data_IF_284742773120
#
_entry.id   IF_284742773120
#
_cell.length_a   1.000
_cell.length_b   1.000
_cell.length_c   1.000
_cell.angle_alpha   90.00
_cell.angle_beta   90.00
_cell.angle_gamma   90.00
#
_symmetry.space_group_name_H-M   'P 1'
#
loop_
_entity.id
_entity.type
_entity.pdbx_description
1 polymer ?
#
# COMPACT_ATOMS: atom_id res chain seq x y z
N UNK A 1 -26.64 -69.18 -19.06
CA UNK A 1 -26.55 -68.15 -19.35
C UNK A 1 -25.61 -67.56 -18.51
N UNK A 2 -26.24 -66.87 -17.64
CA UNK A 2 -25.85 -65.68 -16.79
C UNK A 2 -24.72 -66.47 -15.76
N UNK A 3 -25.11 -68.16 -15.10
CA UNK A 3 -24.44 -68.89 -13.88
C UNK A 3 -23.06 -69.27 -15.11
N UNK A 4 -23.68 -69.80 -16.59
CA UNK A 4 -22.12 -70.15 -17.44
C UNK A 4 -21.38 -69.27 -17.41
N UNK A 5 -21.47 -67.67 -18.34
CA UNK A 5 -21.03 -66.89 -18.78
C UNK A 5 -19.99 -66.36 -17.15
N UNK A 6 -20.45 -66.40 -15.56
CA UNK A 6 -19.83 -66.43 -14.80
C UNK A 6 -18.86 -67.43 -14.44
N UNK A 7 -19.51 -68.87 -14.55
CA UNK A 7 -18.83 -69.64 -14.03
C UNK A 7 -17.14 -69.78 -14.98
N UNK A 8 -17.66 -69.71 -16.40
CA UNK A 8 -16.53 -69.95 -17.70
C UNK A 8 -15.48 -68.38 -17.23
N UNK A 9 -16.18 -67.24 -16.60
CA UNK A 9 -15.39 -66.04 -16.37
C UNK A 9 -14.30 -66.68 -15.24
N UNK A 10 -14.78 -67.00 -14.36
CA UNK A 10 -13.79 -67.71 -13.14
C UNK A 10 -13.23 -68.99 -12.83
N UNK A 11 -12.96 -69.92 -14.10
CA UNK A 11 -12.34 -70.67 -14.55
C UNK A 11 -11.74 -70.42 -15.08
N UNK A 12 -11.83 -69.46 -16.09
CA UNK A 12 -10.81 -68.39 -16.48
C UNK A 12 -9.82 -68.01 -15.89
N UNK A 13 -10.07 -67.52 -15.32
CA UNK A 13 -9.08 -66.52 -13.78
C UNK A 13 -8.75 -67.17 -13.68
N UNK A 14 -8.88 -68.49 -13.09
CA UNK A 14 -8.06 -69.18 -11.69
C UNK A 14 -7.25 -70.38 -13.27
N UNK A 15 -7.45 -70.67 -14.14
CA UNK A 15 -6.35 -70.75 -15.29
C UNK A 15 -5.14 -70.25 -15.59
N UNK A 16 -3.88 -71.36 -15.92
CA UNK A 16 -3.13 -70.80 -16.16
C UNK A 16 -2.35 -69.45 -17.17
N UNK A 17 -3.45 -69.71 -18.25
CA UNK A 17 -3.97 -68.73 -19.07
C UNK A 17 -3.89 -67.44 -18.41
N UNK A 18 -4.84 -66.91 -17.69
CA UNK A 18 -5.66 -65.98 -17.38
C UNK A 18 -4.29 -66.01 -15.94
N UNK A 19 -3.96 -66.39 -15.28
CA UNK A 19 -2.96 -65.90 -14.13
C UNK A 19 -1.54 -65.25 -14.90
N UNK A 20 -1.48 -65.69 -16.21
CA UNK A 20 -0.06 -65.29 -17.08
C UNK A 20 -0.22 -63.88 -17.49
N UNK A 21 -1.72 -64.14 -18.36
CA UNK A 21 -1.46 -62.48 -18.54
C UNK A 21 -1.95 -61.01 -17.38
N UNK A 22 -3.13 -61.90 -16.26
CA UNK A 22 -3.05 -60.93 -14.53
C UNK A 22 -1.51 -60.20 -14.47
N UNK A 23 -0.84 -61.33 -14.10
CA UNK A 23 0.26 -60.94 -13.60
C UNK A 23 1.44 -60.37 -14.97
N UNK A 24 1.77 -60.80 -15.99
CA UNK A 24 2.36 -59.56 -17.22
C UNK A 24 2.01 -58.56 -17.85
N UNK A 25 0.41 -58.48 -18.05
CA UNK A 25 -0.17 -57.22 -18.55
C UNK A 25 -0.88 -56.57 -17.65
N UNK A 26 -1.37 -56.94 -17.10
CA UNK A 26 -2.21 -56.18 -15.99
C UNK A 26 -2.37 -55.33 -14.56
N UNK A 27 -1.03 -55.87 -13.87
CA UNK A 27 -0.27 -56.27 -12.42
C UNK A 27 0.44 -54.57 -13.09
N UNK A 28 1.11 -54.99 -14.26
CA UNK A 28 2.50 -53.39 -13.88
C UNK A 28 1.72 -52.37 -15.19
N UNK A 29 0.46 -52.33 -15.64
CA UNK A 29 -0.83 -51.95 -15.90
C UNK A 29 -1.17 -50.62 -14.59
N UNK A 30 -1.67 -52.19 -13.86
CA UNK A 30 -1.92 -50.97 -12.99
C UNK A 30 -0.69 -50.46 -12.22
N UNK A 31 -0.24 -50.96 -12.01
CA UNK A 31 1.34 -50.39 -11.30
C UNK A 31 1.70 -48.87 -11.70
N UNK A 32 1.51 -48.57 -13.32
CA UNK A 32 1.77 -47.72 -14.12
C UNK A 32 0.67 -46.43 -13.62
N UNK A 33 -0.66 -46.93 -13.28
CA UNK A 33 -1.47 -46.15 -13.44
C UNK A 33 -1.77 -45.92 -12.20
N UNK A 34 -1.35 -46.25 -11.13
CA UNK A 34 -1.39 -46.40 -9.98
C UNK A 34 0.23 -45.47 -9.26
N UNK A 35 0.54 -45.32 -9.62
CA UNK A 35 2.15 -44.83 -9.50
C UNK A 35 1.91 -43.41 -10.08
N UNK A 36 1.91 -43.19 -11.23
CA UNK A 36 1.09 -42.34 -12.31
C UNK A 36 0.24 -41.11 -11.26
N UNK A 37 -1.17 -41.52 -10.36
CA UNK A 37 -1.66 -40.97 -9.37
C UNK A 37 -1.18 -40.55 -8.74
N UNK A 38 -0.55 -41.34 -7.93
CA UNK A 38 0.26 -40.83 -6.20
C UNK A 38 1.14 -39.74 -6.98
N UNK A 39 1.70 -40.17 -7.80
CA UNK A 39 2.96 -38.34 -8.04
C UNK A 39 2.27 -37.39 -8.32
N UNK A 40 1.06 -37.34 -9.01
CA UNK A 40 0.29 -36.47 -10.19
C UNK A 40 -0.43 -35.69 -8.63
N UNK A 41 -0.85 -36.39 -7.76
CA UNK A 41 -1.43 -36.28 -6.48
C UNK A 41 -0.02 -35.28 -5.31
N UNK A 42 1.07 -35.78 -5.45
CA UNK A 42 2.15 -35.34 -4.47
C UNK A 42 2.67 -33.95 -4.93
N UNK A 43 2.36 -34.11 -6.39
CA UNK A 43 2.73 -33.12 -7.23
C UNK A 43 1.76 -31.88 -7.15
N UNK A 44 0.57 -32.06 -7.29
CA UNK A 44 -0.49 -31.00 -6.75
C UNK A 44 -0.66 -30.36 -5.99
N UNK A 45 -0.56 -31.07 -4.30
CA UNK A 45 -0.23 -30.84 -3.46
C UNK A 45 0.85 -30.08 -3.06
N UNK A 46 2.22 -29.76 -3.65
CA UNK A 46 2.91 -29.02 -3.60
C UNK A 46 3.39 -27.92 -4.17
N UNK A 47 2.68 -27.68 -5.29
CA UNK A 47 2.46 -26.67 -5.85
C UNK A 47 1.57 -25.92 -4.93
N UNK A 48 0.33 -26.58 -4.45
CA UNK A 48 -0.63 -25.38 -3.85
C UNK A 48 -0.15 -25.17 -2.59
N UNK A 49 0.71 -25.45 -1.84
CA UNK A 49 1.57 -25.34 -0.71
C UNK A 49 2.39 -24.34 -1.14
N UNK A 50 3.47 -24.43 -2.04
CA UNK A 50 4.27 -23.29 -2.97
C UNK A 50 3.29 -22.03 -2.74
N UNK A 51 1.81 -22.16 -3.71
CA UNK A 51 1.39 -20.88 -4.28
C UNK A 51 0.38 -19.87 -2.63
N UNK A 52 0.36 -21.00 -1.92
CA UNK A 52 -0.65 -20.46 -0.49
C UNK A 52 1.07 -20.08 0.39
N UNK A 53 2.43 -20.48 0.48
CA UNK A 53 3.16 -19.93 1.22
C UNK A 53 3.70 -18.44 0.39
N UNK A 54 3.60 -18.12 -1.16
CA UNK A 54 4.17 -16.92 -1.48
C UNK A 54 3.36 -15.97 -1.05
N UNK A 55 1.55 -16.71 -1.43
CA UNK A 55 0.62 -15.49 -0.96
C UNK A 55 1.01 -15.01 0.47
N UNK A 56 1.41 -15.68 1.32
CA UNK A 56 0.95 -15.29 2.51
C UNK A 56 2.52 -14.44 2.83
N UNK A 57 3.60 -15.01 2.24
CA UNK A 57 4.87 -14.17 2.01
C UNK A 57 4.60 -12.72 1.51
N UNK A 58 3.91 -12.25 0.82
CA UNK A 58 3.76 -11.19 -0.27
C UNK A 58 2.78 -10.22 0.86
N UNK A 59 1.74 -11.13 1.35
CA UNK A 59 0.69 -10.29 2.53
C UNK A 59 1.85 -9.60 3.51
N UNK A 60 2.43 -10.27 3.96
CA UNK A 60 3.69 -10.16 5.19
C UNK A 60 4.71 -9.12 4.95
N UNK A 61 5.17 -9.47 3.57
CA UNK A 61 6.01 -8.33 3.22
C UNK A 61 5.64 -7.27 2.81
N UNK A 62 4.02 -6.80 2.33
CA UNK A 62 3.75 -5.56 1.75
C UNK A 62 3.03 -4.98 3.29
N UNK A 63 2.94 -5.63 3.87
CA UNK A 63 2.32 -5.05 5.42
C UNK A 63 3.68 -4.46 6.21
N UNK A 64 4.67 -5.59 6.27
CA UNK A 64 5.90 -5.43 6.51
C UNK A 64 6.71 -4.11 6.30
N UNK A 65 6.36 -3.68 4.93
CA UNK A 65 7.26 -2.27 4.03
C UNK A 65 6.50 -0.97 4.37
N UNK A 66 4.81 -1.45 4.39
CA UNK A 66 4.22 -0.46 4.60
C UNK A 66 4.88 0.32 6.36
N UNK A 67 4.66 -0.80 7.39
CA UNK A 67 4.95 -0.34 8.93
C UNK A 67 6.75 0.31 8.90
N UNK A 68 7.54 -0.13 7.93
CA UNK A 68 8.66 0.17 8.15
C UNK A 68 8.44 2.08 7.77
N UNK A 69 7.92 2.31 6.44
CA UNK A 69 7.37 3.32 6.11
C UNK A 69 7.08 3.99 7.22
N UNK A 70 5.94 3.91 7.64
CA UNK A 70 5.49 4.19 9.06
C UNK A 70 6.38 4.50 10.02
N UNK A 71 7.55 4.11 10.37
CA UNK A 71 8.58 4.21 10.90
C UNK A 71 9.55 5.53 10.39
N UNK A 72 9.71 5.76 9.51
CA UNK A 72 10.33 6.39 8.70
C UNK A 72 10.04 8.06 8.87
N UNK A 73 8.56 7.55 9.02
CA UNK A 73 7.31 9.02 8.56
C UNK A 73 7.35 9.42 10.41
N UNK A 74 7.18 8.41 11.42
CA UNK A 74 7.88 8.63 12.92
C UNK A 74 8.86 9.95 12.94
N UNK A 75 9.88 9.13 12.54
CA UNK A 75 10.52 10.33 12.46
C UNK A 75 11.27 11.43 11.53
N UNK A 76 10.40 11.59 10.76
CA UNK A 76 10.59 12.58 9.31
C UNK A 76 11.08 13.37 9.48
N UNK A 77 10.94 14.26 10.76
CA UNK A 77 11.59 15.44 11.12
C UNK A 77 13.40 15.65 11.04
N UNK A 78 13.68 14.28 11.85
CA UNK A 78 15.20 14.18 11.88
C UNK A 78 16.11 13.80 10.45
N UNK A 79 14.98 13.32 9.14
CA UNK A 79 15.60 12.97 7.66
C UNK A 79 16.16 14.11 7.27
N UNK A 80 17.19 13.82 6.19
CA UNK A 80 17.45 15.51 5.78
C UNK A 80 16.71 15.04 4.44
N UNK A 81 16.64 15.74 3.36
CA UNK A 81 15.77 16.11 2.35
C UNK A 81 15.99 15.03 1.19
N UNK A 82 17.02 14.39 0.80
CA UNK A 82 17.32 13.27 -0.15
C UNK A 82 16.68 12.27 0.75
N UNK A 83 16.67 11.74 2.10
CA UNK A 83 16.20 10.47 2.79
C UNK A 83 14.57 10.80 2.41
N UNK A 84 14.38 11.62 2.73
CA UNK A 84 13.08 12.07 2.87
C UNK A 84 12.19 11.77 1.13
N UNK A 85 12.93 12.20 0.25
CA UNK A 85 12.00 11.89 -1.28
C UNK A 85 12.39 10.32 -1.06
N UNK A 86 13.41 9.61 -0.45
CA UNK A 86 13.37 8.02 -0.77
C UNK A 86 12.61 7.17 -0.07
N UNK A 87 11.74 7.96 1.16
CA UNK A 87 11.03 7.58 2.33
C UNK A 87 9.83 7.79 1.63
N UNK A 88 9.47 8.81 0.73
CA UNK A 88 7.69 8.80 0.00
C UNK A 88 7.76 7.94 -0.90
N UNK A 89 9.42 7.29 -2.07
CA UNK A 89 9.28 6.53 -2.79
C UNK A 89 8.74 5.10 -2.65
N UNK A 90 9.70 5.06 -1.24
CA UNK A 90 9.37 3.79 -0.63
C UNK A 90 7.96 3.52 0.07
N UNK A 91 7.34 4.51 0.82
CA UNK A 91 6.18 4.62 0.80
C UNK A 91 4.83 4.33 0.04
N UNK A 92 4.98 4.75 -1.06
CA UNK A 92 3.86 4.75 -2.19
C UNK A 92 4.49 3.42 -3.02
N UNK A 93 5.40 3.04 -2.83
CA UNK A 93 5.75 1.57 -3.23
C UNK A 93 4.80 0.34 -2.72
N UNK A 94 5.19 0.22 -1.10
CA UNK A 94 4.43 -0.04 -0.01
C UNK A 94 2.77 -0.38 -0.43
N UNK A 95 2.88 1.34 -0.53
CA UNK A 95 0.87 1.26 -0.53
C UNK A 95 0.60 0.90 -1.48
N UNK A 96 0.94 1.03 -2.76
CA UNK A 96 0.57 0.35 -4.29
C UNK A 96 0.34 -1.37 -4.08
N UNK A 97 1.66 -1.57 -3.45
CA UNK A 97 1.66 -3.26 -3.09
C UNK A 97 0.40 -4.14 -2.43
N UNK A 98 0.17 -2.79 -1.03
CA UNK A 98 -1.21 -3.40 0.18
C UNK A 98 -2.03 -3.19 -1.08
N UNK A 99 -2.21 -2.25 -1.81
CA UNK A 99 -3.67 -2.30 -2.64
C UNK A 99 -4.13 -3.72 -3.59
N UNK A 100 -2.72 -4.12 -4.24
CA UNK A 100 -2.53 -5.20 -5.21
C UNK A 100 -2.93 -6.25 -4.02
N UNK A 101 -2.49 -6.63 -2.83
CA UNK A 101 -3.21 -7.62 -1.95
C UNK A 101 -4.42 -8.07 -2.24
N UNK A 102 -4.77 -9.33 -2.30
CA UNK A 102 -5.73 -10.35 -2.37
C UNK A 102 -6.72 -10.42 -0.83
N UNK A 103 -6.60 -9.29 -0.57
CA UNK A 103 -7.73 -9.09 0.49
C UNK A 103 -8.67 -8.20 0.94
N UNK A 104 -9.93 -8.50 1.41
CA UNK A 104 -11.14 -7.85 1.86
C UNK A 104 -10.64 -6.42 2.67
N UNK A 105 -11.16 -5.30 1.46
CA UNK A 105 -10.47 -3.78 2.34
C UNK A 105 -8.88 -3.07 1.64
N UNK A 106 -8.30 -3.85 1.05
CA UNK A 106 -6.91 -3.72 0.96
C UNK A 106 -6.89 -1.87 0.53
N UNK A 107 -8.01 -1.82 -0.39
CA UNK A 107 -7.69 -0.37 -0.62
C UNK A 107 -8.17 0.50 0.56
N UNK A 108 -9.08 0.32 1.37
CA UNK A 108 -9.25 1.09 2.64
C UNK A 108 -8.08 0.82 3.19
N UNK A 109 -7.52 -0.89 3.12
CA UNK A 109 -6.54 -0.04 4.50
C UNK A 109 -5.18 0.48 3.83
N UNK A 110 -5.00 0.58 2.97
CA UNK A 110 -4.37 1.56 2.25
C UNK A 110 -4.47 2.75 2.17
N UNK A 111 -5.68 3.30 1.98
CA UNK A 111 -6.27 4.71 2.37
C UNK A 111 -5.75 5.57 3.67
N UNK A 112 -6.68 4.51 4.71
CA UNK A 112 -6.55 4.26 6.05
C UNK A 112 -4.43 4.65 6.50
N UNK A 113 -3.94 3.96 6.06
CA UNK A 113 -2.31 4.52 6.24
C UNK A 113 -1.81 5.41 5.49
N UNK A 114 -2.26 5.71 4.22
CA UNK A 114 -1.50 6.81 3.89
C UNK A 114 -2.25 7.93 4.83
N UNK A 115 -3.22 8.19 5.17
CA UNK A 115 -4.09 9.15 6.33
C UNK A 115 -2.74 9.16 7.05
N UNK A 116 -2.80 8.44 8.04
CA UNK A 116 -1.92 7.76 9.28
C UNK A 116 -0.57 8.27 9.10
N UNK A 117 0.12 7.90 7.67
CA UNK A 117 1.75 8.19 7.78
C UNK A 117 1.69 9.95 7.27
N UNK A 118 0.82 10.41 6.70
CA UNK A 118 0.95 12.11 6.71
C UNK A 118 0.47 12.72 7.91
N UNK A 119 -0.32 11.96 9.17
CA UNK A 119 -0.49 12.31 10.45
C UNK A 119 0.98 12.37 10.87
N UNK A 120 1.42 11.09 10.64
CA UNK A 120 2.94 11.12 11.94
C UNK A 120 4.18 12.47 10.55
N UNK A 121 3.95 12.22 9.28
CA UNK A 121 4.87 13.22 9.44
C UNK A 121 5.26 14.94 9.53
N UNK A 122 3.92 14.87 9.75
CA UNK A 122 3.21 16.01 10.36
C UNK A 122 3.77 16.85 11.58
N UNK A 123 3.38 15.47 12.55
CA UNK A 123 2.89 15.32 13.96
C UNK A 123 4.84 15.22 14.10
N UNK A 124 5.68 14.55 13.45
CA UNK A 124 7.40 14.23 13.76
C UNK A 124 8.03 15.60 14.50
N UNK A 125 7.61 17.03 13.46
CA UNK A 125 8.52 18.22 13.57
C UNK A 125 7.73 18.25 15.45
N UNK A 126 6.66 18.63 15.53
CA UNK A 126 6.21 18.97 17.15
C UNK A 126 5.85 18.49 18.51
N UNK A 127 5.98 17.19 17.72
CA UNK A 127 4.64 16.18 18.59
C UNK A 127 5.37 14.75 18.68
N UNK A 128 6.79 14.86 18.49
CA UNK A 128 6.92 13.25 18.25
C UNK A 128 6.82 12.35 19.33
N UNK A 129 6.42 12.47 20.46
CA UNK A 129 5.77 11.63 21.15
C UNK A 129 4.13 10.90 20.49
N UNK A 130 3.54 12.01 19.65
CA UNK A 130 2.49 11.55 19.42
C UNK A 130 2.43 10.47 18.09
N UNK A 131 3.73 10.94 17.01
CA UNK A 131 3.81 10.42 15.90
C UNK A 131 4.44 8.76 16.08
N UNK A 132 5.34 8.63 17.44
CA UNK A 132 5.26 7.08 17.78
C UNK A 132 4.38 6.66 18.12
N UNK A 133 2.68 7.28 19.10
CA UNK A 133 1.67 6.73 19.02
C UNK A 133 1.29 6.21 18.03
N UNK A 134 1.05 7.29 16.81
CA UNK A 134 0.55 7.11 15.50
C UNK A 134 1.18 5.71 14.80
N UNK A 135 2.39 5.45 15.68
CA UNK A 135 3.03 4.50 14.96
C UNK A 135 2.25 3.05 15.47
N UNK A 136 1.92 3.24 16.50
CA UNK A 136 1.53 2.20 17.34
C UNK A 136 0.24 1.64 17.01
N UNK A 137 -0.26 2.65 16.81
CA UNK A 137 -1.93 2.30 16.19
C UNK A 137 -1.46 2.23 14.74
N UNK A 138 -0.87 2.01 13.75
CA UNK A 138 -0.64 1.70 12.31
C UNK A 138 -0.17 0.56 12.59
N UNK A 139 0.62 0.38 13.61
CA UNK A 139 1.39 -1.58 13.50
C UNK A 139 0.04 -2.08 13.50
N UNK A 140 -0.36 -2.08 14.85
CA UNK A 140 -1.83 -2.96 15.44
C UNK A 140 -2.81 -3.05 14.89
N UNK A 141 -3.26 -2.09 13.83
CA UNK A 141 -4.33 -1.78 13.02
C UNK A 141 -3.81 -2.61 11.63
N UNK A 142 -2.86 -2.54 11.47
CA UNK A 142 -2.55 -3.17 10.10
C UNK A 142 -1.83 -4.86 10.36
N UNK A 143 -1.61 -5.12 11.63
CA UNK A 143 -1.50 -6.53 12.42
C UNK A 143 -2.85 -7.19 12.93
N UNK A 144 -4.13 -6.53 12.73
CA UNK A 144 -5.41 -7.05 13.03
C UNK A 144 -6.06 -7.19 11.77
N UNK A 145 -5.79 -6.12 11.05
CA UNK A 145 -5.71 -6.28 9.48
C UNK A 145 -5.61 -7.74 9.21
N UNK A 146 -4.47 -7.67 8.74
CA UNK A 146 -3.91 -9.00 8.18
C UNK A 146 -4.23 -9.90 9.20
N UNK A 147 -4.64 -10.22 10.19
CA UNK A 147 -5.32 -11.26 10.71
C UNK A 147 -6.94 -11.77 10.57
N UNK A 148 -7.71 -10.37 10.36
CA UNK A 148 -9.20 -10.43 10.19
C UNK A 148 -9.54 -9.13 9.69
N UNK A 149 -9.43 -9.12 8.09
CA UNK A 149 -9.36 -8.20 7.07
C UNK A 149 -11.05 -7.53 7.36
N UNK A 150 -11.86 -8.54 7.52
CA UNK A 150 -12.82 -8.03 7.58
C UNK A 150 -13.51 -7.23 8.97
N UNK A 151 -13.36 -7.64 10.26
CA UNK A 151 -13.25 -6.36 11.04
C UNK A 151 -12.40 -5.10 11.28
N UNK A 152 -11.36 -4.90 10.70
CA UNK A 152 -10.16 -4.20 10.56
C UNK A 152 -10.67 -3.42 9.16
N UNK A 153 -11.25 -3.48 8.30
CA UNK A 153 -11.66 -2.85 7.55
C UNK A 153 -13.13 -1.89 7.67
N UNK A 154 -14.32 -2.53 8.69
CA UNK A 154 -14.81 -1.44 9.53
C UNK A 154 -14.17 -0.25 10.36
N UNK A 155 -13.25 -0.52 11.08
CA UNK A 155 -12.80 0.31 11.78
C UNK A 155 -11.71 1.45 10.83
N UNK A 156 -11.33 0.80 9.67
CA UNK A 156 -10.44 1.54 8.67
C UNK A 156 -11.32 2.71 8.15
N UNK A 157 -12.36 2.02 8.03
CA UNK A 157 -13.42 3.10 7.13
C UNK A 157 -14.29 4.18 8.17
N UNK A 158 -14.33 3.54 9.60
CA UNK A 158 -15.04 4.63 10.20
C UNK A 158 -14.01 5.60 11.03
N UNK A 159 -12.81 5.22 11.17
CA UNK A 159 -12.12 6.46 11.38
C UNK A 159 -11.83 7.09 10.27
N UNK A 160 -11.51 6.91 8.77
CA UNK A 160 -11.70 7.49 7.64
C UNK A 160 -13.01 8.78 7.27
N UNK A 161 -13.89 7.97 8.18
CA UNK A 161 -15.15 9.08 7.88
C UNK A 161 -15.06 10.01 8.95
N UNK A 162 -14.83 9.59 10.25
CA UNK A 162 -14.63 10.52 11.19
C UNK A 162 -13.35 11.87 11.02
N UNK A 163 -12.27 11.33 10.10
CA UNK A 163 -10.80 12.48 9.56
C UNK A 163 -11.61 13.12 8.51
N UNK A 164 -12.82 13.08 7.87
CA UNK A 164 -13.58 13.71 6.84
C UNK A 164 -14.41 14.68 7.42
N UNK A 165 -14.59 14.32 8.00
CA UNK A 165 -16.10 15.04 8.75
C UNK A 165 -14.89 16.25 9.58
N UNK A 166 -13.76 16.01 10.31
CA UNK A 166 -12.67 16.87 10.92
C UNK A 166 -12.38 17.99 10.27
N UNK A 167 -11.73 17.59 8.51
CA UNK A 167 -11.35 18.03 7.93
C UNK A 167 -12.36 19.36 7.34
N UNK A 168 -13.64 18.48 6.94
CA UNK A 168 -14.41 19.85 6.08
C UNK A 168 -14.81 20.58 7.41
N UNK A 169 -15.16 20.63 8.65
CA UNK A 169 -15.17 21.28 9.82
C UNK A 169 -14.55 22.34 9.67
N UNK A 170 -13.03 22.01 9.45
CA UNK A 170 -12.06 23.18 9.52
C UNK A 170 -11.94 23.31 8.32
N UNK A 171 -11.83 23.34 6.97
CA UNK A 171 -11.81 23.81 6.14
C UNK A 171 -13.16 25.42 5.71
N UNK A 172 -14.90 24.52 6.43
CA UNK A 172 -15.59 25.73 6.30
C UNK A 172 -15.22 26.88 7.64
N UNK A 173 -14.47 26.70 8.72
CA UNK A 173 -14.11 27.71 9.04
C UNK A 173 -13.09 28.45 8.49
N UNK A 174 -12.31 27.85 8.08
CA UNK A 174 -11.08 29.03 7.55
C UNK A 174 -11.92 29.67 6.13
N UNK A 175 -12.89 29.13 5.75
CA UNK A 175 -13.92 30.13 4.66
C UNK A 175 -14.16 31.34 5.71
N UNK A 176 -14.45 31.04 6.14
CA UNK A 176 -15.58 32.00 7.51
C UNK A 176 -14.84 32.95 7.56
N UNK A 177 -13.23 32.68 8.29
CA UNK A 177 -12.48 33.50 8.31
C UNK A 177 -11.68 34.44 7.26
N UNK A 178 -11.99 34.00 6.33
CA UNK A 178 -11.61 34.16 5.06
C UNK A 178 -12.64 35.43 4.82
N UNK A 179 -13.94 35.22 4.76
CA UNK A 179 -14.86 36.38 4.53
C UNK A 179 -14.55 37.46 5.48
N UNK A 180 -14.71 37.08 7.14
CA UNK A 180 -14.63 37.90 7.93
C UNK A 180 -13.43 38.75 7.64
N UNK A 181 -12.35 38.52 7.16
CA UNK A 181 -11.14 39.23 7.12
C UNK A 181 -11.97 40.22 5.73
N UNK A 182 -11.56 39.25 4.61
CA UNK A 182 -12.00 39.96 3.49
C UNK A 182 -12.91 41.41 3.82
N UNK A 183 -14.13 41.11 4.98
CA UNK A 183 -15.43 42.35 5.06
C UNK A 183 -14.67 43.11 5.45
N UNK A 184 -13.68 42.85 6.75
CA UNK A 184 -12.71 44.14 7.20
C UNK A 184 -12.16 44.73 6.76
N UNK A 185 -11.82 44.17 6.03
CA UNK A 185 -10.60 44.74 4.62
C UNK A 185 -11.25 45.89 4.02
N UNK A 186 -12.81 45.70 3.28
CA UNK A 186 -13.21 46.37 2.50
C UNK A 186 -14.07 47.32 3.63
N UNK A 187 -14.66 47.13 4.67
CA UNK A 187 -14.96 47.98 5.80
C UNK A 187 -13.95 49.64 6.16
N UNK A 188 -12.72 48.78 6.59
CA UNK A 188 -11.69 49.75 6.47
C UNK A 188 -11.24 50.88 5.48
N UNK A 189 -11.45 50.56 4.15
CA UNK A 189 -10.77 50.94 2.99
C UNK A 189 -11.48 51.90 2.70
N UNK A 190 -13.14 51.76 3.15
CA UNK A 190 -14.99 52.32 2.88
C UNK A 190 -14.32 54.00 3.76
N UNK A 191 -13.88 53.15 5.19
CA UNK A 191 -13.17 54.59 5.76
C UNK A 191 -12.38 55.50 5.44
N UNK A 192 -11.56 55.29 4.90
CA UNK A 192 -10.51 56.31 4.38
C UNK A 192 -11.11 57.74 3.94
N UNK A 193 -11.34 58.87 4.37
CA UNK A 193 -11.40 60.29 3.85
C UNK A 193 -10.84 60.68 2.70
N UNK A 194 -11.29 60.67 1.45
CA UNK A 194 -11.07 61.43 0.32
C UNK A 194 -10.68 62.82 0.72
N UNK A 195 -9.18 62.95 0.34
CA UNK A 195 -8.12 64.00 0.33
C UNK A 195 -7.20 63.60 -0.96
N UNK A 196 -7.15 64.39 -1.97
CA UNK A 196 -6.62 64.14 -2.90
C UNK A 196 -5.00 64.47 -3.12
N UNK A 197 -4.64 63.59 -3.99
CA UNK A 197 -2.66 63.53 -4.19
C UNK A 197 -2.60 64.79 -4.81
N UNK A 198 -1.80 65.69 -4.47
CA UNK A 198 -1.30 66.56 -5.47
C UNK A 198 0.01 66.50 -5.37
N UNK A 199 0.90 66.38 -5.57
CA UNK A 199 2.37 65.75 -4.88
C UNK A 199 3.04 65.54 -6.80
N UNK A 200 3.55 67.43 -7.60
CA UNK A 200 4.64 66.45 -8.15
C UNK A 200 5.77 66.24 -7.95
N UNK A 201 6.52 65.86 -9.56
CA UNK A 201 8.00 65.13 -9.95
C UNK A 201 9.06 65.81 -9.03
N UNK A 202 10.08 65.00 -8.98
CA UNK A 202 11.22 65.34 -8.71
C UNK A 202 12.35 64.05 -8.58
N UNK A 203 12.67 64.67 -9.92
CA UNK A 203 14.20 63.93 -10.41
C UNK A 203 15.12 64.13 -9.43
N UNK A 204 15.79 62.54 -9.72
CA UNK A 204 16.84 62.16 -8.68
C UNK A 204 17.52 61.33 -9.17
N UNK A 205 18.79 62.15 -10.21
CA UNK A 205 20.04 61.05 -10.38
C UNK A 205 20.80 61.27 -9.42
N UNK A 206 21.78 59.65 -9.00
CA UNK A 206 23.26 59.34 -9.50
C UNK A 206 23.24 57.87 -8.99
N UNK A 207 23.71 57.49 -9.60
CA UNK A 207 24.91 56.66 -9.88
C UNK A 207 25.45 55.41 -8.58
N UNK A 208 25.11 53.90 -8.53
CA UNK A 208 26.71 53.22 -8.22
C UNK A 208 26.28 52.16 -9.19
N UNK A 209 27.12 51.62 -9.66
CA UNK A 209 27.44 50.41 -10.25
C UNK A 209 27.82 48.94 -9.06
N UNK A 210 27.72 48.14 -9.67
CA UNK A 210 28.29 47.17 -9.85
C UNK A 210 27.67 45.96 -10.56
N UNK A 211 27.65 45.73 -11.42
CA UNK A 211 28.53 44.80 -12.70
C UNK A 211 28.61 43.00 -11.74
N UNK A 212 27.85 41.80 -12.03
CA UNK A 212 28.75 40.38 -12.59
C UNK A 212 27.78 39.40 -12.22
N UNK A 213 27.27 39.36 -13.44
CA UNK A 213 26.87 37.62 -14.15
C UNK A 213 27.94 36.79 -14.29
N UNK A 214 28.34 36.01 -13.49
CA UNK A 214 29.14 34.88 -14.42
C UNK A 214 27.85 33.62 -14.74
N UNK A 215 28.05 33.42 -16.16
CA UNK A 215 27.66 32.30 -16.91
C UNK A 215 28.55 30.86 -16.37
N UNK A 216 28.34 29.56 -16.51
CA UNK A 216 28.90 28.57 -17.19
C UNK A 216 29.23 27.21 -16.13
N UNK A 217 29.22 26.50 -15.81
CA UNK A 217 29.57 25.28 -16.86
C UNK A 217 28.64 23.81 -16.19
N UNK A 218 27.89 23.40 -17.66
CA UNK A 218 27.81 22.09 -18.22
C UNK A 218 28.93 21.16 -18.13
N UNK A 219 29.06 19.98 -17.53
CA UNK A 219 29.64 18.86 -18.04
C UNK A 219 29.18 17.32 -17.59
N UNK A 220 29.19 17.13 -19.30
CA UNK A 220 28.49 15.89 -19.38
C UNK A 220 29.63 14.82 -19.03
N UNK A 221 29.73 13.23 -18.69
CA UNK A 221 29.74 12.38 -18.58
C UNK A 221 31.51 11.64 -19.08
N UNK A 222 31.81 10.33 -18.29
CA UNK A 222 32.38 9.35 -18.45
C UNK A 222 34.18 9.31 -19.63
N UNK A 223 34.94 8.85 -18.27
CA UNK A 223 35.79 7.60 -18.75
C UNK A 223 36.17 6.46 -17.37
#
# INVERSE_FOLDING_TARGET
MILEWWNDLVDWFSSDQGWTFITSALVPFLAIVVGGIIVGMIARSSLRRLIGQQDRQAKVAAVAALIASGRRAAAWSTLSAGEKEHVDHQSSEAEVRVRLLPLKGADIAADWAAHKLAAMKKNSVNYSFQAEQDLAELQDGLIEWQSRPGRAKKLFAQDLASWKYETSEAEDELVVKQQEWASRQAAESTTAPAASTSGTAGSGTTSATSEATPTVVISPDRN
#
